data_IF_395795121378
#
_entry.id   IF_395795121378
#
_cell.length_a   1.000
_cell.length_b   1.000
_cell.length_c   1.000
_cell.angle_alpha   90.00
_cell.angle_beta   90.00
_cell.angle_gamma   90.00
#
_symmetry.space_group_name_H-M   'P 1'
#
loop_
_entity.id
_entity.type
_entity.pdbx_description
1 polymer ?
#
# COMPACT_ATOMS: atom_id res chain seq x y z
N UNK A 1 40.39 -2.04 31.68
CA UNK A 1 40.44 -2.64 30.34
C UNK A 1 41.16 -1.37 29.35
N UNK A 2 42.25 -1.59 28.85
CA UNK A 2 43.23 -1.45 28.02
C UNK A 2 42.66 -0.76 26.83
N UNK A 3 43.11 0.53 27.00
CA UNK A 3 42.66 1.55 25.82
C UNK A 3 42.43 1.00 24.16
N UNK A 4 43.72 -0.04 24.01
CA UNK A 4 43.78 -0.42 23.03
C UNK A 4 42.13 -1.46 22.54
N UNK A 5 41.94 -2.01 23.49
CA UNK A 5 40.46 -2.70 22.94
C UNK A 5 39.66 -1.95 23.18
N UNK A 6 39.53 -0.85 23.77
CA UNK A 6 38.28 0.01 23.15
C UNK A 6 38.03 0.73 21.84
N UNK A 7 39.80 1.00 21.10
CA UNK A 7 39.82 1.50 20.48
C UNK A 7 39.38 0.40 19.05
N UNK A 8 39.47 -1.03 19.07
CA UNK A 8 39.69 -2.03 18.54
C UNK A 8 37.88 -2.36 18.00
N UNK A 9 37.49 -1.85 19.37
CA UNK A 9 35.75 -2.39 19.39
C UNK A 9 34.78 -1.04 18.78
N UNK A 10 35.82 0.40 18.80
CA UNK A 10 34.94 0.95 18.26
C UNK A 10 35.54 1.14 16.37
N UNK A 11 36.41 0.71 16.01
CA UNK A 11 36.60 0.73 14.83
C UNK A 11 35.67 -0.45 14.47
N UNK A 12 35.30 -1.60 14.69
CA UNK A 12 34.35 -2.36 14.22
C UNK A 12 33.07 -2.19 14.20
N UNK A 13 32.79 -1.45 15.20
CA UNK A 13 31.14 -0.52 15.42
C UNK A 13 30.95 0.33 13.54
N UNK A 14 32.15 0.91 13.21
CA UNK A 14 32.02 2.14 12.18
C UNK A 14 31.79 0.94 10.58
N UNK A 15 32.86 -0.11 10.74
CA UNK A 15 32.66 -1.00 9.90
C UNK A 15 31.77 -2.21 9.33
N UNK A 16 30.71 -2.11 10.68
CA UNK A 16 29.57 -3.08 10.61
C UNK A 16 28.56 -1.89 9.86
N UNK A 17 27.94 -2.11 8.53
CA UNK A 17 27.03 -0.97 7.83
C UNK A 17 25.55 -1.33 9.13
N UNK A 18 25.05 -0.15 9.31
CA UNK A 18 23.88 -0.04 10.61
C UNK A 18 22.93 -0.55 9.37
N UNK A 19 22.60 -1.44 9.15
CA UNK A 19 21.33 -2.03 8.04
C UNK A 19 20.06 -1.66 8.73
N UNK A 20 20.09 -0.45 9.24
CA UNK A 20 18.66 0.48 9.14
C UNK A 20 17.40 -0.59 8.27
N UNK A 21 16.85 -0.90 9.78
CA UNK A 21 15.70 -1.81 8.75
C UNK A 21 14.33 -1.32 7.97
N UNK A 22 14.96 -1.30 6.13
CA UNK A 22 14.16 0.15 5.66
C UNK A 22 12.62 -1.22 5.38
N UNK A 23 12.05 -1.46 6.49
CA UNK A 23 10.81 -2.17 5.50
C UNK A 23 9.59 -0.99 6.20
N UNK A 24 9.79 0.21 7.00
CA UNK A 24 8.67 0.58 7.67
C UNK A 24 7.90 1.72 6.52
N UNK A 25 8.62 1.92 5.15
CA UNK A 25 7.96 2.76 4.17
C UNK A 25 6.90 1.77 3.43
N UNK A 26 7.11 0.73 3.26
CA UNK A 26 6.44 -0.07 2.11
C UNK A 26 4.91 -0.10 2.67
N UNK A 27 4.67 -0.42 3.75
CA UNK A 27 3.02 -0.72 4.86
C UNK A 27 2.78 0.46 4.65
N UNK A 28 3.45 1.83 4.97
CA UNK A 28 2.74 3.21 5.00
C UNK A 28 2.24 3.69 3.58
N UNK A 29 3.10 3.01 2.52
CA UNK A 29 2.46 3.65 1.26
C UNK A 29 1.39 2.39 1.04
N UNK A 30 1.38 1.16 1.27
CA UNK A 30 0.01 0.26 1.08
C UNK A 30 -0.99 1.21 1.29
N UNK A 31 -1.13 1.29 2.79
CA UNK A 31 -1.98 2.02 3.76
C UNK A 31 -2.24 3.54 3.14
N UNK A 32 -1.89 4.13 2.66
CA UNK A 32 -2.22 5.35 1.74
C UNK A 32 -2.57 4.83 0.39
N UNK A 33 -2.54 4.49 -0.46
CA UNK A 33 -3.12 3.63 -1.83
C UNK A 33 -4.35 3.03 -0.80
N UNK A 34 -4.66 2.16 -0.40
CA UNK A 34 -6.29 1.54 0.34
C UNK A 34 -6.64 2.61 0.53
N UNK A 35 -6.50 3.88 1.84
CA UNK A 35 -7.42 4.56 1.73
C UNK A 35 -7.66 6.37 0.41
N UNK A 36 -6.59 6.00 -0.52
CA UNK A 36 -7.25 6.54 -1.54
C UNK A 36 -8.78 5.38 -2.45
N UNK A 37 -8.20 4.19 -2.55
CA UNK A 37 -9.22 3.51 -3.22
C UNK A 37 -10.63 3.34 -2.47
N UNK A 38 -10.18 3.55 -0.67
CA UNK A 38 -11.62 3.73 -0.50
C UNK A 38 -12.24 4.92 -0.79
N UNK A 39 -11.28 6.13 -0.35
CA UNK A 39 -12.22 7.78 -0.81
C UNK A 39 -12.71 7.38 -2.46
N UNK A 40 -12.40 7.10 -3.55
CA UNK A 40 -12.64 6.78 -4.48
C UNK A 40 -13.96 6.06 -4.98
N UNK A 41 -14.31 5.13 -3.94
CA UNK A 41 -15.07 4.26 -4.11
C UNK A 41 -16.52 4.48 -2.94
N UNK A 42 -16.63 6.01 -2.77
CA UNK A 42 -16.89 6.24 -1.32
C UNK A 42 -18.74 6.79 -2.16
N UNK A 43 -18.87 6.14 -3.10
CA UNK A 43 -20.44 6.08 -4.44
C UNK A 43 -21.04 5.42 -3.42
N UNK A 44 -22.15 6.02 -2.65
CA UNK A 44 -23.45 5.08 -2.58
C UNK A 44 -23.94 4.33 -3.81
N UNK A 45 -23.42 3.24 -3.92
CA UNK A 45 -23.54 2.23 -4.98
C UNK A 45 -25.08 1.84 -5.00
N UNK A 46 -26.33 2.02 -5.93
CA UNK A 46 -27.16 0.89 -6.13
C UNK A 46 -27.67 -0.42 -6.23
N UNK A 47 -28.21 -1.07 -6.14
CA UNK A 47 -28.15 -2.86 -6.80
C UNK A 47 -28.68 -2.92 -8.01
N UNK A 48 -28.72 -1.72 -8.55
CA UNK A 48 -28.87 -2.20 -10.28
C UNK A 48 -27.04 -1.67 -10.89
N UNK A 49 -26.39 -1.46 -10.32
CA UNK A 49 -24.90 -1.14 -10.35
C UNK A 49 -24.13 -2.66 -10.39
N UNK A 50 -24.74 -3.50 -9.70
CA UNK A 50 -24.42 -4.88 -9.13
C UNK A 50 -24.04 -5.92 -10.35
N UNK A 51 -24.54 -5.45 -11.75
CA UNK A 51 -24.59 -5.98 -12.86
C UNK A 51 -23.15 -6.12 -13.77
N UNK A 52 -22.25 -5.37 -13.02
CA UNK A 52 -20.62 -5.61 -14.07
C UNK A 52 -19.52 -5.68 -12.46
N UNK A 53 -19.41 -6.86 -12.47
CA UNK A 53 -18.31 -7.31 -11.83
C UNK A 53 -17.25 -7.36 -12.56
N UNK A 54 -16.29 -7.13 -11.51
CA UNK A 54 -15.00 -7.44 -11.79
C UNK A 54 -14.12 -7.69 -11.14
N UNK A 55 -12.62 -7.91 -11.25
CA UNK A 55 -11.48 -8.34 -10.41
C UNK A 55 -10.65 -7.53 -9.95
N UNK A 56 -10.10 -7.07 -11.67
CA UNK A 56 -9.33 -5.62 -11.55
C UNK A 56 -9.23 -4.30 -11.99
N UNK A 57 -9.24 -3.13 -12.23
CA UNK A 57 -9.75 -1.94 -12.86
C UNK A 57 -9.41 -2.04 -14.04
N UNK A 58 -8.59 -3.10 -14.85
CA UNK A 58 -8.35 -3.32 -16.31
C UNK A 58 -9.62 -4.00 -16.79
N UNK A 59 -10.58 -4.74 -16.02
CA UNK A 59 -11.61 -5.77 -16.54
C UNK A 59 -12.98 -3.96 -16.64
N UNK A 60 -12.64 -3.46 -16.33
CA UNK A 60 -13.38 -1.93 -16.58
C UNK A 60 -13.39 -1.06 -17.72
N UNK A 61 -14.13 -0.95 -18.42
CA UNK A 61 -14.16 0.20 -19.82
C UNK A 61 -13.69 1.33 -19.27
N UNK A 62 -13.37 1.89 -20.49
CA UNK A 62 -13.27 3.27 -20.14
C UNK A 62 -12.70 4.14 -18.76
N UNK A 63 -13.15 4.93 -18.29
CA UNK A 63 -12.51 5.73 -16.87
C UNK A 63 -13.11 4.99 -15.63
N UNK A 64 -13.58 3.94 -15.73
CA UNK A 64 -13.79 3.46 -14.74
C UNK A 64 -13.16 2.14 -13.88
N UNK A 65 -13.38 2.43 -12.60
CA UNK A 65 -12.74 1.72 -11.77
C UNK A 65 -13.22 0.41 -10.61
N UNK A 66 -12.71 -0.50 -10.74
CA UNK A 66 -13.25 -1.65 -9.86
C UNK A 66 -13.00 -1.31 -8.43
N UNK A 67 -14.47 -1.29 -7.66
CA UNK A 67 -14.60 -0.65 -6.47
C UNK A 67 -15.00 -1.78 -5.64
N UNK A 68 -14.67 -1.75 -4.35
CA UNK A 68 -15.35 -2.90 -3.29
C UNK A 68 -16.53 -2.74 -2.86
N UNK A 69 -17.28 -3.17 -2.82
CA UNK A 69 -19.07 -2.91 -2.57
C UNK A 69 -20.14 -3.86 -1.98
N UNK A 70 -21.27 -3.63 -1.44
CA UNK A 70 -22.04 -4.90 -0.53
C UNK A 70 -22.38 -6.18 -1.91
N UNK A 71 -22.50 -6.06 -3.01
CA UNK A 71 -22.64 -6.77 -3.67
C UNK A 71 -21.04 -7.13 -4.22
N UNK A 72 -19.88 -7.17 -3.16
CA UNK A 72 -18.74 -7.33 -3.97
C UNK A 72 -18.01 -6.86 -4.93
N UNK A 73 -16.89 -7.03 -6.13
CA UNK A 73 -16.41 -6.06 -7.06
C UNK A 73 -17.08 -5.47 -8.25
N UNK A 74 -17.49 -4.09 -8.02
CA UNK A 74 -17.95 -3.86 -8.90
C UNK A 74 -17.15 -2.44 -10.03
N UNK A 75 -17.25 -2.44 -11.78
CA UNK A 75 -17.08 -1.59 -12.23
C UNK A 75 -17.82 -0.26 -11.68
N UNK A 76 -16.87 1.14 -11.03
CA UNK A 76 -17.75 2.25 -10.86
C UNK A 76 -16.87 3.19 -12.05
N UNK A 77 -17.81 4.22 -12.21
CA UNK A 77 -17.71 5.73 -12.71
C UNK A 77 -17.54 6.54 -11.43
N UNK A 78 -16.41 6.79 -11.70
CA UNK A 78 -15.62 8.21 -10.22
C UNK A 78 -16.34 9.99 -10.78
N UNK A 79 -16.89 10.15 -11.84
CA UNK A 79 -17.88 10.92 -11.88
C UNK A 79 -19.08 11.84 -11.03
#
# INVERSE_FOLDING_TARGET
>A
MSAQALLLVLFLCVLLPQAQGGHRNLKMMQKIELIKEIKVCEKHTSIYMCRRPCEYHQDCQANNICCSTFCGNICMSLQ
#
